data_IF_861144239789
#
_entry.id   IF_861144239789
#
_cell.length_a   1.000
_cell.length_b   1.000
_cell.length_c   1.000
_cell.angle_alpha   90.00
_cell.angle_beta   90.00
_cell.angle_gamma   90.00
#
_symmetry.space_group_name_H-M   'P 1'
#
loop_
_entity.id
_entity.type
_entity.pdbx_description
1 polymer ?
#
# COMPACT_ATOMS: atom_id res chain seq x y z
N UNK A 1 -30.32 9.84 6.43
CA UNK A 1 -29.57 8.87 6.46
C UNK A 1 -28.01 9.74 6.29
N UNK A 2 -27.00 9.64 7.22
CA UNK A 2 -25.51 10.35 6.53
C UNK A 2 -24.98 9.26 6.00
N UNK A 3 -24.53 8.97 4.35
CA UNK A 3 -23.63 8.38 3.77
C UNK A 3 -22.46 8.76 4.39
N UNK A 4 -21.96 7.81 5.44
CA UNK A 4 -21.15 7.62 6.48
C UNK A 4 -19.79 7.35 5.66
N UNK A 5 -19.39 7.27 4.25
CA UNK A 5 -18.24 6.61 3.99
C UNK A 5 -17.41 7.69 3.19
N UNK A 6 -18.10 9.02 2.83
CA UNK A 6 -16.91 10.17 2.72
C UNK A 6 -16.67 10.62 4.34
N UNK A 7 -17.10 10.67 5.11
CA UNK A 7 -16.24 11.28 6.39
C UNK A 7 -15.08 10.79 6.63
N UNK A 8 -15.10 9.10 6.07
CA UNK A 8 -14.07 8.77 7.19
C UNK A 8 -13.15 8.66 5.91
N UNK A 9 -12.92 9.10 5.03
CA UNK A 9 -11.64 9.24 3.87
C UNK A 9 -10.79 10.39 4.36
N UNK A 10 -9.31 9.60 4.92
CA UNK A 10 -8.88 11.01 5.30
C UNK A 10 -7.55 10.49 3.66
N UNK A 11 -7.41 11.95 3.18
CA UNK A 11 -7.05 12.46 2.02
C UNK A 11 -6.03 13.40 1.68
N UNK A 12 -4.90 12.98 1.51
CA UNK A 12 -3.84 13.89 1.35
C UNK A 12 -3.76 14.25 0.07
N UNK A 13 -3.85 15.47 -0.32
CA UNK A 13 -3.96 15.64 -1.46
C UNK A 13 -5.29 14.93 -2.40
N UNK A 14 -4.86 14.68 -4.00
CA UNK A 14 -6.19 14.28 -4.54
C UNK A 14 -5.99 12.72 -5.14
N UNK A 15 -5.93 12.17 -3.97
CA UNK A 15 -5.39 10.40 -4.18
C UNK A 15 -5.79 10.04 -2.50
N UNK A 16 -5.95 8.52 -2.43
CA UNK A 16 -5.79 8.10 -1.02
C UNK A 16 -4.16 7.91 -0.49
N UNK A 17 -3.61 7.99 0.29
CA UNK A 17 -2.36 8.26 1.15
C UNK A 17 -2.67 7.47 2.20
N UNK A 18 -3.54 6.96 3.06
CA UNK A 18 -3.74 5.87 3.85
C UNK A 18 -5.20 5.49 3.51
N UNK A 19 -5.16 3.88 4.71
CA UNK A 19 -5.90 3.29 4.35
C UNK A 19 -7.10 3.94 5.08
N UNK A 20 -8.09 3.84 4.26
CA UNK A 20 -9.49 4.07 4.34
C UNK A 20 -10.22 2.95 5.64
N UNK A 21 -10.88 4.10 6.65
CA UNK A 21 -11.35 3.21 7.78
C UNK A 21 -12.02 1.87 7.25
N UNK A 22 -11.84 0.71 7.54
CA UNK A 22 -12.32 -0.25 7.68
C UNK A 22 -13.31 -0.80 8.05
N UNK A 23 -13.85 0.14 8.74
CA UNK A 23 -15.74 0.16 9.34
C UNK A 23 -16.54 0.76 8.13
N UNK A 24 -16.20 0.86 7.44
CA UNK A 24 -16.92 1.10 6.16
C UNK A 24 -17.89 -0.13 5.57
N UNK A 25 -17.43 -0.90 5.57
CA UNK A 25 -18.26 -1.95 5.22
C UNK A 25 -19.21 -2.61 6.73
N UNK A 26 -19.37 -2.08 7.51
CA UNK A 26 -20.43 -2.06 8.36
C UNK A 26 -21.81 -1.62 8.39
N UNK A 27 -21.61 -0.68 7.08
CA UNK A 27 -22.98 0.26 6.43
C UNK A 27 -23.17 -0.48 5.47
N UNK A 28 -23.40 -2.13 5.19
CA UNK A 28 -24.15 -2.43 3.86
C UNK A 28 -25.88 -1.99 3.90
N UNK A 29 -26.14 -1.48 2.77
CA UNK A 29 -27.35 -0.99 2.72
C UNK A 29 -28.62 -2.36 2.71
N UNK A 30 -29.01 -2.84 3.48
CA UNK A 30 -30.02 -4.07 3.37
C UNK A 30 -31.74 -3.50 3.21
N UNK A 31 -31.66 -2.15 2.67
CA UNK A 31 -32.58 -1.45 2.54
C UNK A 31 -33.13 -1.07 1.44
N UNK A 32 -34.65 -0.12 0.81
CA UNK A 32 -34.73 0.48 -0.19
C UNK A 32 -33.80 1.72 0.09
N UNK A 33 -33.31 2.22 -1.01
CA UNK A 33 -32.43 3.74 -0.95
C UNK A 33 -33.55 4.31 -1.40
N UNK A 34 -33.89 5.70 -0.87
CA UNK A 34 -35.24 6.19 -1.26
C UNK A 34 -34.80 7.53 -2.40
N UNK A 35 -33.42 8.07 -2.04
CA UNK A 35 -32.93 8.86 -2.76
C UNK A 35 -31.60 8.17 -3.84
N UNK A 36 -31.67 7.71 -4.36
CA UNK A 36 -30.78 6.90 -5.28
C UNK A 36 -29.47 8.15 -6.12
N UNK A 37 -30.32 9.50 -6.30
CA UNK A 37 -29.30 10.17 -7.03
C UNK A 37 -28.34 10.91 -6.41
N UNK A 38 -28.47 11.15 -4.79
CA UNK A 38 -27.54 11.19 -3.59
C UNK A 38 -26.36 10.68 -3.26
N UNK A 39 -26.47 8.99 -3.85
CA UNK A 39 -26.22 7.99 -3.83
C UNK A 39 -24.46 8.12 -4.26
N UNK A 40 -23.30 8.62 -3.73
CA UNK A 40 -21.97 9.10 -4.28
C UNK A 40 -21.07 7.50 -3.74
N UNK A 41 -21.45 6.62 -2.52
CA UNK A 41 -20.59 6.10 -2.30
C UNK A 41 -21.72 4.52 -1.29
N UNK A 42 -21.06 3.53 -1.89
CA UNK A 42 -22.13 2.20 -1.60
C UNK A 42 -20.84 1.10 -1.20
N UNK A 43 -21.36 0.44 -0.65
CA UNK A 43 -20.83 -1.00 0.40
C UNK A 43 -22.22 -2.14 -0.53
N UNK A 44 -21.20 -3.48 -0.77
CA UNK A 44 -21.99 -4.69 -1.34
C UNK A 44 -21.19 -5.74 -0.78
N UNK A 45 -22.42 -6.56 0.07
CA UNK A 45 -21.75 -7.91 0.19
C UNK A 45 -22.84 -9.17 -0.03
N UNK A 46 -22.36 -10.11 -0.50
CA UNK A 46 -23.26 -11.59 -0.16
C UNK A 46 -24.42 -11.77 0.29
N UNK A 47 -24.17 -11.20 1.87
CA UNK A 47 -25.25 -11.25 2.40
C UNK A 47 -26.39 -10.24 1.79
N UNK A 48 -26.16 -9.39 1.40
CA UNK A 48 -27.93 -8.77 0.76
C UNK A 48 -28.27 -9.31 -0.09
N UNK A 49 -30.19 -9.38 -0.03
CA UNK A 49 -30.69 -9.88 -0.89
C UNK A 49 -30.64 -9.09 -2.16
N UNK A 50 -31.03 -9.40 -3.75
CA UNK A 50 -30.37 -9.43 -4.93
C UNK A 50 -31.22 -7.76 -5.19
N UNK A 51 -32.51 -7.61 -4.48
CA UNK A 51 -33.27 -6.41 -4.78
C UNK A 51 -32.24 -5.12 -4.06
N UNK A 52 -31.82 -5.35 -2.97
CA UNK A 52 -30.91 -4.22 -2.33
C UNK A 52 -29.30 -4.06 -3.03
N UNK A 53 -28.76 -4.81 -3.23
CA UNK A 53 -27.54 -5.03 -3.87
C UNK A 53 -27.62 -4.08 -5.17
N UNK A 54 -28.64 -4.62 -6.36
CA UNK A 54 -29.16 -3.95 -7.60
C UNK A 54 -28.99 -2.62 -7.31
N UNK A 55 -29.72 -2.37 -6.26
CA UNK A 55 -30.24 -0.57 -6.05
C UNK A 55 -28.90 -0.18 -6.54
N UNK A 56 -27.51 -0.16 -7.05
CA UNK A 56 -26.22 -0.06 -7.26
C UNK A 56 -26.65 0.48 -9.11
N UNK A 57 -27.36 -0.45 -9.59
CA UNK A 57 -27.47 0.56 -11.24
C UNK A 57 -28.20 1.80 -11.24
N UNK A 58 -29.12 1.90 -10.10
CA UNK A 58 -29.94 3.07 -10.01
C UNK A 58 -29.11 4.90 -9.86
N UNK A 59 -27.82 4.16 -8.90
CA UNK A 59 -27.48 5.42 -8.75
C UNK A 59 -25.87 6.07 -9.29
N UNK A 60 -26.40 7.06 -10.35
CA UNK A 60 -26.03 7.55 -11.53
C UNK A 60 -24.90 8.64 -10.75
N UNK A 61 -24.82 9.19 -9.86
CA UNK A 61 -23.76 9.67 -9.22
C UNK A 61 -22.55 9.25 -8.03
N UNK A 62 -22.86 7.62 -8.37
CA UNK A 62 -21.90 6.58 -7.33
C UNK A 62 -20.57 6.77 -8.15
N UNK A 63 -19.57 7.38 -7.11
CA UNK A 63 -18.07 6.92 -7.56
C UNK A 63 -17.47 6.53 -6.83
N UNK A 64 -17.39 5.88 -5.64
CA UNK A 64 -16.78 4.76 -4.62
C UNK A 64 -17.77 3.98 -4.69
N UNK A 65 -16.86 2.33 -4.77
CA UNK A 65 -17.82 1.40 -4.35
C UNK A 65 -17.02 0.49 -3.41
N UNK A 66 -17.60 -0.22 -2.25
CA UNK A 66 -16.61 -1.32 -1.42
C UNK A 66 -17.58 -2.75 -1.88
N UNK A 67 -16.40 -3.51 -2.39
CA UNK A 67 -17.55 -4.88 -2.20
C UNK A 67 -16.62 -5.72 -1.31
N UNK A 68 -17.34 -6.27 -0.38
CA UNK A 68 -17.26 -6.77 1.05
C UNK A 68 -17.72 -8.39 0.83
N UNK A 69 -16.81 -9.13 0.83
CA UNK A 69 -16.53 -10.40 0.48
C UNK A 69 -18.24 -10.85 -0.18
N UNK A 70 -17.63 -10.27 -1.88
CA UNK A 70 -18.90 -10.28 -2.75
C UNK A 70 -19.11 -11.92 -3.28
N UNK A 71 -20.21 -11.86 -3.48
CA UNK A 71 -20.72 -13.17 -4.09
C UNK A 71 -19.70 -13.00 -5.88
N UNK A 72 -19.32 -13.82 -6.95
CA UNK A 72 -19.11 -13.53 -8.43
C UNK A 72 -19.75 -12.91 -9.01
N UNK A 73 -21.38 -13.17 -9.03
CA UNK A 73 -22.32 -12.69 -9.78
C UNK A 73 -22.32 -11.29 -9.21
N UNK A 74 -22.52 -10.58 -8.51
CA UNK A 74 -22.37 -9.31 -7.97
C UNK A 74 -21.18 -8.53 -8.54
N UNK A 75 -19.92 -9.33 -8.18
CA UNK A 75 -18.52 -8.69 -9.04
C UNK A 75 -18.66 -8.68 -10.79
N UNK A 76 -19.48 -9.89 -11.27
CA UNK A 76 -19.39 -10.15 -12.84
C UNK A 76 -20.58 -8.50 -13.22
N UNK A 77 -21.49 -8.72 -12.29
CA UNK A 77 -22.47 -7.84 -12.72
C UNK A 77 -21.88 -5.71 -12.31
N UNK A 78 -21.44 -6.27 -11.56
CA UNK A 78 -21.01 -4.35 -11.00
C UNK A 78 -19.36 -3.81 -11.94
N UNK A 79 -18.93 -4.89 -12.30
CA UNK A 79 -17.76 -5.03 -13.42
C UNK A 79 -18.55 -3.96 -14.61
N UNK A 80 -19.72 -3.51 -14.74
CA UNK A 80 -20.36 -2.74 -16.25
C UNK A 80 -20.95 -1.41 -15.89
N UNK A 81 -20.57 -1.22 -14.28
CA UNK A 81 -20.90 0.37 -13.81
C UNK A 81 -19.54 1.32 -14.47
N UNK A 82 -20.56 2.34 -14.97
CA UNK A 82 -19.34 3.23 -15.35
C UNK A 82 -19.43 4.31 -14.09
N UNK A 83 -18.25 5.29 -14.45
CA UNK A 83 -17.89 6.46 -13.18
C UNK A 83 -17.66 5.54 -12.07
N UNK A 84 -16.94 4.74 -12.05
CA UNK A 84 -16.19 4.12 -10.42
C UNK A 84 -15.17 4.55 -10.44
N UNK A 85 -14.79 5.91 -9.23
CA UNK A 85 -13.64 6.31 -9.33
C UNK A 85 -12.67 5.94 -8.31
N UNK A 86 -13.00 4.60 -7.20
CA UNK A 86 -12.45 4.38 -6.02
C UNK A 86 -13.38 2.79 -5.68
N UNK A 87 -12.58 2.21 -5.73
CA UNK A 87 -12.87 1.05 -5.98
C UNK A 87 -12.20 0.00 -4.83
N UNK A 88 -13.06 -0.44 -3.37
CA UNK A 88 -12.22 -1.41 -2.34
C UNK A 88 -13.11 -2.77 -2.76
N UNK A 89 -12.27 -3.49 -2.77
CA UNK A 89 -12.39 -5.33 -2.59
C UNK A 89 -11.82 -6.21 -1.79
N UNK A 90 -12.06 -6.50 -0.50
CA UNK A 90 -12.47 -7.05 0.67
C UNK A 90 -12.38 -8.96 0.87
N UNK A 91 -12.28 -9.67 1.06
CA UNK A 91 -12.25 -11.24 1.35
C UNK A 91 -12.84 -11.92 0.02
N UNK A 92 -12.37 -11.85 -1.19
CA UNK A 92 -13.05 -12.38 -2.69
C UNK A 92 -11.87 -13.00 -3.37
N UNK A 93 -12.15 -14.37 -3.72
CA UNK A 93 -11.53 -14.92 -4.02
C UNK A 93 -12.05 -15.20 -5.49
N UNK A 94 -11.13 -15.29 -6.66
CA UNK A 94 -11.05 -15.38 -7.65
C UNK A 94 -9.34 -15.66 -8.51
N UNK A 95 -9.45 -16.46 -9.74
CA UNK A 95 -8.29 -17.13 -10.65
C UNK A 95 -7.44 -15.59 -11.11
N UNK A 96 -8.08 -14.43 -11.56
CA UNK A 96 -7.46 -12.93 -11.73
C UNK A 96 -8.20 -12.06 -11.25
N UNK A 97 -8.09 -11.17 -11.54
CA UNK A 97 -8.60 -9.53 -11.57
C UNK A 97 -9.09 -9.00 -12.57
N UNK A 98 -9.14 -9.81 -13.43
CA UNK A 98 -9.73 -9.09 -15.08
C UNK A 98 -10.83 -8.09 -14.82
N UNK A 99 -11.58 -7.71 -14.14
CA UNK A 99 -13.08 -7.70 -13.53
C UNK A 99 -12.73 -6.01 -13.55
N UNK A 100 -11.28 -5.41 -12.73
CA UNK A 100 -11.20 -4.43 -12.15
C UNK A 100 -10.50 -3.50 -13.80
N UNK A 101 -10.10 -4.03 -14.64
CA UNK A 101 -9.76 -3.81 -15.83
C UNK A 101 -10.79 -2.69 -16.43
N UNK A 102 -12.14 -3.55 -16.36
CA UNK A 102 -13.46 -2.53 -16.94
C UNK A 102 -13.79 -1.29 -16.18
N UNK A 103 -13.13 -0.86 -15.44
CA UNK A 103 -13.28 0.55 -14.36
C UNK A 103 -12.74 1.51 -14.84
N UNK A 104 -12.60 2.45 -16.31
CA UNK A 104 -11.71 3.28 -16.97
C UNK A 104 -11.34 4.13 -15.99
N UNK A 105 -12.68 4.83 -15.26
CA UNK A 105 -12.35 6.17 -14.65
C UNK A 105 -11.61 5.79 -13.14
N UNK A 106 -11.63 4.37 -12.76
CA UNK A 106 -10.55 4.08 -11.48
C UNK A 106 -9.09 4.94 -10.92
N UNK A 107 -9.44 5.69 -10.50
CA UNK A 107 -8.08 6.48 -8.93
C UNK A 107 -7.63 6.02 -8.12
N UNK A 108 -8.38 4.78 -8.03
CA UNK A 108 -8.14 4.10 -6.26
C UNK A 108 -8.25 3.23 -6.41
N UNK A 109 -7.97 1.87 -5.62
CA UNK A 109 -7.83 0.72 -5.71
C UNK A 109 -7.52 0.67 -4.07
N UNK A 110 -8.34 -0.87 -3.52
CA UNK A 110 -7.93 -1.16 -2.13
C UNK A 110 -8.24 -2.60 -2.57
N UNK A 111 -7.85 -3.40 -2.52
CA UNK A 111 -7.66 -4.78 -2.12
C UNK A 111 -6.97 -5.73 -0.98
N UNK A 112 -8.07 -6.27 -0.49
CA UNK A 112 -7.57 -7.04 0.90
C UNK A 112 -8.12 -8.29 1.21
N UNK A 113 -7.41 -9.19 1.30
CA UNK A 113 -7.59 -10.50 1.55
C UNK A 113 -8.39 -11.20 0.50
N UNK A 114 -8.15 -10.15 -1.11
CA UNK A 114 -7.82 -10.95 -2.18
C UNK A 114 -7.19 -12.00 -2.47
N UNK A 115 -8.02 -13.28 -2.99
CA UNK A 115 -7.17 -14.48 -3.02
C UNK A 115 -6.93 -15.20 -4.09
N UNK A 116 -6.55 -16.33 -4.42
CA UNK A 116 -6.68 -16.83 -5.77
C UNK A 116 -5.77 -16.67 -7.28
N UNK A 117 -5.37 -15.45 -7.37
CA UNK A 117 -4.69 -14.70 -8.62
C UNK A 117 -2.73 -14.57 -8.09
N UNK A 118 -2.22 -13.91 -9.13
CA UNK A 118 -1.06 -13.98 -8.74
C UNK A 118 -0.45 -12.79 -9.24
N UNK A 119 -1.24 -12.37 -10.77
CA UNK A 119 -0.99 -11.45 -11.66
C UNK A 119 -1.44 -10.43 -11.47
N UNK A 120 -0.97 -9.05 -11.52
CA UNK A 120 -1.18 -7.41 -11.48
C UNK A 120 -1.29 -6.65 -12.48
N UNK A 121 -0.99 -7.75 -13.81
CA UNK A 121 -0.77 -7.21 -15.46
C UNK A 121 -2.21 -6.38 -15.73
N UNK A 122 -3.66 -7.17 -15.68
CA UNK A 122 -4.77 -6.43 -15.66
C UNK A 122 -4.52 -5.03 -15.48
N UNK A 123 -4.06 -4.37 -14.07
CA UNK A 123 -4.65 -3.19 -13.74
C UNK A 123 -3.59 -1.85 -14.89
N UNK A 124 -2.52 -2.74 -15.31
CA UNK A 124 -2.12 -1.45 -16.79
C UNK A 124 -3.45 -1.33 -17.77
N UNK A 125 -4.31 -1.66 -17.68
CA UNK A 125 -5.18 -1.31 -18.29
C UNK A 125 -5.91 0.00 -17.92
N UNK A 126 -5.80 0.43 -16.74
CA UNK A 126 -6.21 1.10 -16.05
C UNK A 126 -5.47 2.60 -16.18
N UNK A 127 -6.18 3.96 -17.07
CA UNK A 127 -5.00 5.09 -17.35
C UNK A 127 -5.21 6.36 -15.86
N UNK A 128 -6.13 6.38 -14.87
CA UNK A 128 -6.36 7.31 -14.55
C UNK A 128 -6.07 6.32 -12.99
N UNK A 129 -5.38 5.14 -12.92
CA UNK A 129 -4.82 4.87 -11.18
C UNK A 129 -3.72 5.80 -10.64
N UNK A 130 -3.98 6.37 -9.51
CA UNK A 130 -3.38 7.21 -9.29
C UNK A 130 -2.65 6.51 -7.69
N UNK A 131 -3.43 5.53 -6.89
CA UNK A 131 -2.97 5.11 -5.86
C UNK A 131 -3.39 4.02 -5.55
N UNK A 132 -2.69 2.91 -4.86
CA UNK A 132 -3.21 1.31 -5.26
C UNK A 132 -2.59 0.56 -3.51
N UNK A 133 -3.90 0.25 -2.76
CA UNK A 133 -3.48 -0.56 -1.43
C UNK A 133 -3.78 -1.86 -1.37
N UNK A 134 -2.53 -2.41 -1.37
CA UNK A 134 -2.69 -4.36 -1.17
C UNK A 134 -2.35 -4.66 0.08
N UNK A 135 -3.18 -5.49 0.55
CA UNK A 135 -3.46 -5.76 2.11
C UNK A 135 -3.04 -7.63 1.77
N UNK A 136 -2.31 -8.58 2.01
CA UNK A 136 -2.80 -9.80 2.10
C UNK A 136 -3.28 -10.37 0.80
N UNK A 137 -2.37 -10.42 -0.26
CA UNK A 137 -2.18 -10.98 -1.43
C UNK A 137 -1.50 -12.08 -1.69
N UNK A 138 -1.57 -13.05 -0.72
CA UNK A 138 -0.57 -14.13 -0.49
C UNK A 138 0.03 -14.85 -1.89
N UNK A 139 -0.77 -14.66 -2.99
CA UNK A 139 0.04 -15.57 -4.18
C UNK A 139 0.58 -14.50 -5.14
N UNK A 140 0.55 -13.29 -4.70
CA UNK A 140 1.19 -12.00 -5.17
C UNK A 140 3.02 -11.72 -4.97
N UNK A 141 3.17 -12.60 -5.40
CA UNK A 141 5.14 -12.06 -5.07
C UNK A 141 5.29 -11.22 -5.80
N UNK A 142 5.94 -11.36 -7.65
CA UNK A 142 5.90 -10.10 -8.56
C UNK A 142 4.61 -8.80 -8.64
N UNK A 143 5.48 -7.99 -8.29
CA UNK A 143 4.77 -6.60 -8.73
C UNK A 143 4.78 -5.70 -10.20
N UNK A 144 5.54 -6.69 -10.50
CA UNK A 144 6.07 -6.50 -12.02
C UNK A 144 4.61 -6.31 -12.85
N UNK A 145 3.75 -6.78 -12.85
CA UNK A 145 2.26 -6.31 -13.43
C UNK A 145 2.21 -4.60 -13.15
N UNK A 146 2.07 -3.87 -12.16
CA UNK A 146 2.23 -2.69 -12.47
C UNK A 146 3.13 -1.53 -13.16
N UNK A 147 4.41 -2.43 -13.54
CA UNK A 147 5.26 -1.78 -14.50
C UNK A 147 4.68 -0.90 -15.85
N UNK A 148 4.90 0.20 -16.15
CA UNK A 148 4.68 1.18 -17.76
C UNK A 148 3.18 1.63 -17.18
N UNK A 149 2.74 1.88 -15.47
CA UNK A 149 1.63 2.81 -15.29
C UNK A 149 2.06 4.16 -14.96
N UNK A 150 1.84 4.71 -16.11
CA UNK A 150 2.00 6.39 -15.81
C UNK A 150 1.79 7.29 -15.21
N UNK A 151 0.19 6.67 -14.67
CA UNK A 151 -0.73 7.40 -13.97
C UNK A 151 -0.25 7.14 -12.23
N UNK A 152 0.30 6.22 -12.14
CA UNK A 152 0.34 5.52 -10.68
C UNK A 152 2.00 6.72 -9.81
N UNK A 153 1.33 6.94 -8.52
CA UNK A 153 2.09 7.65 -7.74
C UNK A 153 2.06 7.21 -6.30
N UNK A 154 1.79 6.56 -6.17
CA UNK A 154 1.06 5.49 -4.41
C UNK A 154 1.09 4.28 -4.45
N UNK A 155 1.73 3.72 -3.72
CA UNK A 155 1.74 2.53 -3.73
C UNK A 155 1.67 2.05 -2.53
N UNK A 156 0.93 0.88 -1.46
CA UNK A 156 0.92 0.66 -0.32
C UNK A 156 1.16 -0.74 -0.16
N UNK A 157 1.65 -1.66 0.14
CA UNK A 157 1.48 -3.23 0.40
C UNK A 157 2.06 -3.20 1.59
N UNK A 158 1.05 -4.53 2.43
CA UNK A 158 0.65 -4.85 3.63
C UNK A 158 0.91 -6.13 3.70
N UNK A 159 0.89 -6.73 4.72
CA UNK A 159 0.86 -8.39 5.28
C UNK A 159 -0.25 -8.11 6.68
N UNK A 160 -0.45 -9.30 7.51
CA UNK A 160 -0.94 -9.29 8.46
C UNK A 160 -0.24 -9.56 9.92
N UNK A 161 -0.39 -9.85 10.91
CA UNK A 161 0.14 -9.88 11.74
C UNK A 161 0.20 -12.04 11.85
N UNK A 162 -0.59 -12.59 11.13
CA UNK A 162 -1.18 -13.89 11.10
C UNK A 162 -0.64 -14.10 9.34
N UNK A 163 -0.28 -13.53 8.64
CA UNK A 163 0.35 -13.64 7.10
C UNK A 163 1.44 -12.94 6.64
N UNK A 164 2.55 -12.70 5.97
CA UNK A 164 3.28 -12.34 5.82
C UNK A 164 3.10 -12.60 4.26
N UNK A 165 3.18 -10.81 3.78
CA UNK A 165 2.98 -10.38 2.11
C UNK A 165 4.33 -10.76 1.63
N UNK A 166 4.27 -11.68 0.71
CA UNK A 166 5.91 -11.97 0.55
C UNK A 166 6.16 -10.73 -0.89
N UNK A 167 7.37 -10.72 -0.91
CA UNK A 167 7.95 -9.58 -2.51
C UNK A 167 8.90 -10.56 -2.90
N UNK A 168 8.74 -10.25 -4.03
CA UNK A 168 10.51 -10.94 -4.70
C UNK A 168 11.30 -10.07 -4.92
N UNK A 169 10.87 -8.90 -5.18
CA UNK A 169 12.48 -7.66 -5.39
C UNK A 169 11.29 -6.75 -5.74
N UNK A 170 12.68 -5.41 -4.79
CA UNK A 170 11.78 -4.01 -5.49
C UNK A 170 11.85 -3.32 -7.21
N UNK A 171 12.11 -4.57 -8.18
CA UNK A 171 12.63 -4.17 -9.18
C UNK A 171 11.82 -3.52 -10.14
N UNK A 172 10.65 -3.47 -9.72
CA UNK A 172 9.59 -3.04 -10.73
C UNK A 172 9.37 -1.67 -10.33
N UNK A 173 9.51 -1.35 -8.47
CA UNK A 173 9.74 0.69 -9.04
C UNK A 173 10.54 1.06 -9.86
N UNK A 174 11.89 0.68 -10.80
CA UNK A 174 12.13 1.32 -11.91
C UNK A 174 11.73 1.43 -12.46
N UNK A 175 10.72 0.63 -12.87
CA UNK A 175 9.36 0.72 -13.88
C UNK A 175 7.93 1.48 -13.84
N UNK A 176 7.77 2.14 -12.97
CA UNK A 176 6.68 3.25 -12.38
C UNK A 176 7.28 4.35 -12.54
N UNK A 177 6.96 5.53 -13.70
CA UNK A 177 7.87 6.37 -13.94
C UNK A 177 7.56 7.21 -12.88
N UNK A 178 6.06 7.69 -12.43
CA UNK A 178 5.65 8.40 -11.89
C UNK A 178 5.86 8.34 -10.21
N UNK A 179 5.80 7.25 -9.93
CA UNK A 179 5.45 6.74 -8.67
C UNK A 179 6.12 7.75 -7.41
N UNK A 180 5.71 8.36 -6.86
CA UNK A 180 6.37 9.10 -5.55
C UNK A 180 6.10 8.77 -4.04
N UNK A 181 5.62 7.57 -3.89
CA UNK A 181 5.35 7.17 -2.45
C UNK A 181 5.10 5.97 -2.60
N UNK A 182 6.26 4.83 -1.56
CA UNK A 182 5.89 3.74 -1.48
C UNK A 182 5.79 3.29 0.25
N UNK A 183 5.12 2.63 -0.06
CA UNK A 183 4.64 2.43 1.96
C UNK A 183 4.26 1.22 2.34
N UNK A 184 5.62 0.37 2.86
CA UNK A 184 5.59 -0.77 3.26
C UNK A 184 5.16 -1.19 4.64
N UNK A 185 3.77 -1.87 4.61
CA UNK A 185 3.15 -2.51 6.03
C UNK A 185 3.99 -2.81 7.28
N UNK A 186 3.10 -3.54 7.65
CA UNK A 186 3.54 -5.06 8.81
C UNK A 186 3.70 -6.25 7.69
N UNK A 187 3.94 -7.28 8.47
CA UNK A 187 4.30 -8.36 7.51
C UNK A 187 4.81 -8.91 6.28
N UNK A 188 5.03 -7.85 5.60
CA UNK A 188 5.44 -7.77 4.30
C UNK A 188 7.13 -8.38 4.37
N UNK A 189 7.79 -9.00 3.58
CA UNK A 189 8.62 -9.82 3.39
C UNK A 189 9.22 -10.25 2.28
N UNK A 190 10.48 -9.47 2.18
CA UNK A 190 11.06 -9.84 0.58
C UNK A 190 11.98 -11.18 0.85
N UNK A 191 11.87 -11.96 -0.12
CA UNK A 191 12.72 -13.19 -0.43
C UNK A 191 13.69 -12.88 -1.10
N UNK A 192 14.20 -13.35 -0.25
CA UNK A 192 16.20 -13.70 -0.68
C UNK A 192 16.92 -12.65 -0.87
N UNK A 193 16.60 -11.16 -0.14
CA UNK A 193 16.64 -9.94 -0.30
C UNK A 193 18.44 -9.60 -0.58
N UNK A 194 18.61 -9.21 -1.55
CA UNK A 194 20.06 -8.75 -1.93
C UNK A 194 20.21 -7.05 -1.81
N UNK A 195 21.33 -7.11 -0.85
CA UNK A 195 21.72 -5.09 -0.72
C UNK A 195 22.24 -4.76 -2.22
N UNK A 196 21.70 -3.57 -1.96
CA UNK A 196 20.73 -3.30 -1.72
C UNK A 196 19.29 -3.43 -1.91
N UNK A 197 18.34 -4.01 -1.31
CA UNK A 197 17.48 -3.86 -1.92
C UNK A 197 16.08 -3.11 -2.65
N UNK A 198 16.35 -1.60 -2.33
CA UNK A 198 15.82 -0.85 -2.90
C UNK A 198 16.52 -0.15 -4.07
N UNK A 199 17.90 -1.16 -4.88
CA UNK A 199 18.65 -0.63 -5.39
C UNK A 199 17.73 0.15 -6.87
N UNK A 200 16.51 -0.28 -7.16
CA UNK A 200 15.80 0.26 -7.95
C UNK A 200 15.22 1.58 -8.00
N UNK A 201 15.16 2.57 -6.96
CA UNK A 201 14.82 3.42 -6.96
C UNK A 201 15.73 4.52 -6.95
N UNK A 202 17.13 4.34 -7.20
CA UNK A 202 18.15 4.92 -8.11
C UNK A 202 17.84 5.25 -9.48
N UNK A 203 16.77 4.53 -9.84
CA UNK A 203 16.45 4.70 -11.34
C UNK A 203 14.98 5.81 -11.77
N UNK A 204 14.39 6.00 -10.33
CA UNK A 204 13.41 6.75 -10.31
C UNK A 204 13.11 7.71 -9.29
N UNK A 205 13.56 8.47 -10.01
CA UNK A 205 13.78 10.35 -9.48
C UNK A 205 12.54 10.62 -8.86
N UNK A 206 11.14 10.47 -9.19
CA UNK A 206 10.21 10.82 -8.80
C UNK A 206 9.45 10.26 -7.49
N UNK A 207 10.39 9.26 -6.88
CA UNK A 207 10.34 8.88 -5.41
C UNK A 207 10.91 9.47 -4.35
N UNK A 208 9.53 10.59 -3.33
CA UNK A 208 10.21 10.74 -2.86
C UNK A 208 9.98 10.91 -1.32
N UNK A 209 9.30 9.91 -0.74
CA UNK A 209 9.35 8.91 0.14
C UNK A 209 9.22 7.79 0.23
N UNK A 210 9.18 7.20 1.12
CA UNK A 210 9.61 5.98 1.55
C UNK A 210 8.94 5.71 3.18
N UNK A 211 7.89 5.13 2.99
CA UNK A 211 6.97 4.64 4.71
C UNK A 211 7.32 3.33 4.82
N UNK A 212 8.06 3.46 6.13
CA UNK A 212 8.67 2.01 6.27
C UNK A 212 8.56 1.34 8.14
N UNK A 213 8.29 0.30 8.40
CA UNK A 213 8.67 0.04 9.94
C UNK A 213 10.21 -0.51 9.91
N UNK A 214 10.63 -0.09 11.26
CA UNK A 214 11.49 0.00 12.06
C UNK A 214 12.52 -1.12 11.66
N UNK A 215 11.67 -2.28 11.77
CA UNK A 215 12.33 -3.43 11.49
C UNK A 215 11.86 -4.39 10.25
N UNK A 216 12.07 -3.49 8.81
CA UNK A 216 11.50 -4.18 8.05
C UNK A 216 12.66 -4.64 7.06
N UNK A 217 13.66 -4.13 7.05
CA UNK A 217 14.95 -4.12 6.11
C UNK A 217 16.27 -4.36 7.35
N UNK A 218 17.33 -4.58 6.99
CA UNK A 218 18.33 -4.40 7.35
C UNK A 218 19.06 -2.89 7.74
N UNK A 219 19.52 -2.84 8.85
CA UNK A 219 20.46 -1.33 8.86
C UNK A 219 21.20 -0.72 7.76
N UNK A 220 21.81 -1.41 7.04
CA UNK A 220 22.63 -1.12 5.65
C UNK A 220 21.62 -0.52 4.69
N UNK A 221 20.35 -1.32 4.22
CA UNK A 221 19.65 -0.65 3.81
C UNK A 221 19.08 0.50 4.12
N UNK A 222 18.53 0.42 5.53
CA UNK A 222 18.28 1.93 6.01
C UNK A 222 19.19 3.01 5.77
N UNK A 223 20.46 2.56 5.72
CA UNK A 223 21.60 3.64 5.32
C UNK A 223 21.93 4.01 3.78
N UNK A 224 21.10 3.21 3.21
CA UNK A 224 21.44 3.54 1.81
C UNK A 224 20.20 4.22 0.93
N UNK A 225 19.05 4.27 1.61
CA UNK A 225 17.72 4.73 1.27
C UNK A 225 18.24 6.42 1.85
N UNK A 226 18.58 6.13 3.19
CA UNK A 226 18.46 7.85 3.44
C UNK A 226 19.58 8.53 2.99
N UNK A 227 20.30 7.84 2.38
CA UNK A 227 21.89 8.63 1.76
C UNK A 227 20.97 9.01 0.10
N UNK A 228 20.10 8.32 -0.32
CA UNK A 228 19.70 8.66 -1.59
C UNK A 228 18.40 9.78 -1.81
N UNK A 229 17.64 9.78 -0.42
CA UNK A 229 16.43 10.09 -0.58
C UNK A 229 16.26 11.18 0.83
N UNK A 230 17.42 11.21 1.95
CA UNK A 230 17.31 11.93 3.04
C UNK A 230 16.32 11.28 3.87
N UNK A 231 16.99 11.59 5.56
CA UNK A 231 16.21 11.14 6.79
C UNK A 231 14.69 11.29 6.23
N UNK A 232 14.40 12.46 6.16
CA UNK A 232 13.23 13.60 6.53
C UNK A 232 11.86 12.41 5.71
N UNK A 233 12.35 11.60 4.57
CA UNK A 233 11.75 11.15 3.84
C UNK A 233 11.40 9.30 4.42
N UNK A 234 12.10 8.83 4.98
CA UNK A 234 11.56 7.80 5.30
C UNK A 234 11.09 7.67 6.58
N UNK A 235 9.72 7.61 6.97
CA UNK A 235 8.82 7.83 7.73
C UNK A 235 7.74 6.52 8.03
N UNK A 236 7.15 6.72 9.08
CA UNK A 236 6.05 5.91 9.74
C UNK A 236 4.97 5.92 8.57
N UNK A 237 4.08 5.57 8.86
CA UNK A 237 2.51 5.74 8.43
C UNK A 237 2.19 6.93 8.90
N UNK A 238 2.10 7.36 9.68
CA UNK A 238 2.09 8.94 10.06
C UNK A 238 2.75 10.04 9.95
N UNK A 239 3.79 9.71 8.72
CA UNK A 239 5.02 10.68 8.10
C UNK A 239 5.56 10.83 9.47
N UNK A 240 5.87 10.41 10.79
CA UNK A 240 6.85 10.82 11.62
C UNK A 240 8.29 10.17 11.16
N UNK A 241 9.06 10.96 10.75
CA UNK A 241 11.02 10.20 10.55
C UNK A 241 11.40 9.37 10.95
N UNK A 242 11.67 8.20 10.41
CA UNK A 242 12.32 6.83 10.59
C UNK A 242 13.25 7.34 11.79
N UNK A 243 13.81 7.46 12.83
CA UNK A 243 15.49 7.69 13.55
C UNK A 243 15.91 6.71 14.10
N UNK A 244 16.67 6.24 14.24
CA UNK A 244 17.82 5.53 14.41
C UNK A 244 17.52 4.41 15.89
N UNK A 245 17.26 5.27 16.95
CA UNK A 245 17.00 5.35 17.65
C UNK A 245 15.81 5.30 18.19
N UNK A 246 14.67 4.81 19.32
CA UNK A 246 13.23 5.07 19.49
C UNK A 246 13.60 4.63 21.48
N UNK A 247 13.44 5.64 22.10
CA UNK A 247 13.39 5.12 23.48
C UNK A 247 11.89 4.81 23.56
N UNK A 248 11.27 3.68 24.22
CA UNK A 248 10.26 3.94 25.11
C UNK A 248 10.20 3.19 26.88
N UNK A 249 9.74 3.39 27.16
CA UNK A 249 10.08 3.43 28.19
C UNK A 249 11.43 3.10 28.83
N UNK A 250 11.88 2.08 29.29
CA UNK A 250 13.32 1.82 29.64
C UNK A 250 14.38 0.74 28.83
N UNK A 251 13.63 0.99 27.55
CA UNK A 251 14.10 0.40 26.32
C UNK A 251 14.63 1.48 25.20
N UNK A 252 15.55 0.92 24.84
CA UNK A 252 16.12 2.28 23.51
C UNK A 252 16.11 0.81 22.45
N UNK A 253 15.37 0.56 21.11
CA UNK A 253 14.95 -0.03 19.92
C UNK A 253 15.85 0.72 19.14
N UNK A 254 16.68 -0.30 18.28
CA UNK A 254 17.47 0.33 17.29
C UNK A 254 17.06 0.40 16.12
N UNK A 255 17.17 1.12 14.86
CA UNK A 255 16.68 1.01 13.70
C UNK A 255 17.28 -0.17 13.15
N UNK A 256 16.38 -0.49 12.05
CA UNK A 256 17.18 -2.38 11.16
C UNK A 256 16.66 -3.41 11.76
N UNK A 257 16.47 -4.56 11.22
CA UNK A 257 15.79 -5.91 11.27
C UNK A 257 16.92 -6.95 12.03
N UNK A 258 16.37 -7.34 13.23
CA UNK A 258 17.47 -8.61 13.96
C UNK A 258 18.31 -7.35 14.98
N UNK A 259 17.88 -6.47 15.10
CA UNK A 259 18.71 -5.22 15.90
C UNK A 259 17.68 -5.69 17.48
N UNK A 260 18.54 -6.08 18.42
CA UNK A 260 17.68 -6.28 19.77
C UNK A 260 17.27 -4.68 20.67
N UNK A 261 16.29 -5.06 21.20
CA UNK A 261 16.24 -3.59 22.15
C UNK A 261 17.59 -3.95 23.44
N UNK A 262 17.51 -2.63 24.13
CA UNK A 262 18.39 -2.56 25.12
C UNK A 262 17.99 -1.86 26.43
N UNK A 263 18.46 -2.02 27.71
CA UNK A 263 17.97 -1.32 28.69
C UNK A 263 18.41 0.38 28.28
N UNK A 264 17.58 1.28 28.42
CA UNK A 264 18.36 2.30 28.79
C UNK A 264 19.42 3.29 29.96
N UNK A 265 19.56 2.09 30.97
CA UNK A 265 20.54 2.15 31.31
C UNK A 265 21.93 1.77 31.26
N UNK A 266 22.87 2.92 31.12
CA UNK A 266 24.39 2.71 30.81
C UNK A 266 24.27 2.29 29.24
N UNK A 267 23.47 2.69 28.31
CA UNK A 267 23.13 2.45 26.76
C UNK A 267 24.47 3.15 26.39
N UNK A 268 25.11 4.13 26.68
CA UNK A 268 25.47 5.05 25.66
C UNK A 268 26.66 4.53 25.27
N UNK A 269 27.37 4.08 25.33
CA UNK A 269 28.63 3.28 24.65
C UNK A 269 27.95 2.67 23.06
N UNK A 270 27.37 2.10 23.85
CA UNK A 270 26.52 0.94 22.80
C UNK A 270 25.75 1.90 21.79
N UNK A 271 24.88 2.80 22.19
CA UNK A 271 23.77 3.66 21.23
C UNK A 271 25.51 4.40 20.42
N UNK A 272 26.72 4.91 21.10
CA UNK A 272 27.62 5.25 20.12
C UNK A 272 28.35 4.61 19.08
N UNK A 273 28.12 3.47 19.44
CA UNK A 273 28.75 2.09 18.24
C UNK A 273 28.23 1.82 17.08
N UNK A 274 26.80 1.83 17.47
CA UNK A 274 25.46 1.94 16.36
C UNK A 274 25.60 2.99 15.72
N UNK A 275 25.53 3.89 16.12
CA UNK A 275 26.00 5.31 15.46
C UNK A 275 26.88 5.35 14.36
N UNK A 276 28.50 5.32 14.40
CA UNK A 276 29.40 5.38 14.08
C UNK A 276 29.14 4.05 13.16
N UNK A 277 28.78 2.69 13.26
CA UNK A 277 28.43 1.81 12.20
C UNK A 277 27.52 2.13 11.18
N UNK A 278 26.21 3.12 11.76
CA UNK A 278 25.61 3.40 10.85
C UNK A 278 26.25 4.57 9.64
N UNK A 279 26.90 5.37 10.14
CA UNK A 279 27.33 6.46 9.21
C UNK A 279 28.49 5.87 8.45
N UNK A 280 29.23 4.52 9.23
CA UNK A 280 29.82 3.91 8.47
C UNK A 280 29.13 3.01 7.40
N UNK A 281 28.18 2.75 7.56
CA UNK A 281 26.94 2.20 6.00
C UNK A 281 26.80 3.04 5.34
N UNK A 282 26.52 4.42 5.62
CA UNK A 282 26.12 5.22 4.72
C UNK A 282 27.38 5.85 3.96
N UNK A 283 28.50 5.69 4.56
CA UNK A 283 29.47 5.73 3.62
C UNK A 283 29.87 4.72 2.25
N UNK A 284 29.73 3.71 3.16
CA UNK A 284 29.53 2.59 1.87
C UNK A 284 28.56 2.79 0.49
N UNK A 285 27.02 3.12 1.48
CA UNK A 285 26.15 3.73 0.04
C UNK A 285 26.57 4.43 -0.83
N UNK A 286 27.14 5.90 -0.21
CA UNK A 286 27.72 6.92 -1.15
C UNK A 286 28.60 6.17 -2.23
N UNK A 287 29.48 5.60 -1.71
CA UNK A 287 30.72 4.74 -2.66
C UNK A 287 30.09 3.90 -3.60
N UNK A 288 28.86 3.29 -2.73
CA UNK A 288 28.15 1.73 -3.78
C UNK A 288 26.90 2.69 -5.27
N UNK A 289 26.57 3.71 -4.47
CA UNK A 289 26.03 5.38 -5.59
C UNK A 289 26.90 5.66 -6.85
N UNK A 290 28.23 6.23 -5.79
CA UNK A 290 29.02 6.43 -7.06
C UNK A 290 29.67 5.74 -8.15
N UNK A 291 29.48 4.06 -7.76
CA UNK A 291 30.42 3.47 -8.87
C UNK A 291 28.81 2.84 -9.80
N UNK A 292 27.56 2.88 -9.18
CA UNK A 292 26.63 2.72 -9.76
C UNK A 292 25.80 3.79 -11.07
N UNK A 293 25.95 4.75 -10.31
CA UNK A 293 25.30 6.11 -11.10
C UNK A 293 26.19 6.49 -12.17
N UNK A 294 27.85 6.39 -12.08
CA UNK A 294 28.62 6.96 -12.73
C UNK A 294 28.72 5.87 -14.08
#
# INVERSE_FOLDING_TARGET
MKHHFGDFLDRTGDYWTTIPNRDRFAFIADFVIANKTEVKILTISKTQDKIYWEQVFDCPNLEELTLHDPSKEQVQAISKLPNIKRLRVTFFRTTDIEFISNFHDLEELILEYVSGFSDLVPLRKLKKIKSVHFENLRRVTDFGGLAGIESLRYIYINGTFDWNQPIESFDFLSEIPNLEILAIGFGVKVVNPTYPIFKSITKNKKIKKLRLGRAFCSLEDYAFVEVLLGQENITYADDTPVELFYEHKEQIDFLGKGMRSISSTNSKDKCDKVSQEYENLKTKAKEYLKSYCG
#
